data_IF_947136502805
#
_entry.id   IF_947136502805
#
_cell.length_a   1.000
_cell.length_b   1.000
_cell.length_c   1.000
_cell.angle_alpha   90.00
_cell.angle_beta   90.00
_cell.angle_gamma   90.00
#
_symmetry.space_group_name_H-M   'P 1'
#
loop_
_entity.id
_entity.type
_entity.pdbx_description
1 polymer ?
#
# COMPACT_ATOMS: atom_id res chain seq x y z
N UNK A 1 9.36 -11.98 2.75
CA UNK A 1 8.57 -11.56 2.32
C UNK A 1 7.51 -10.65 2.60
N UNK A 2 6.91 -9.76 1.93
CA UNK A 2 6.39 -8.59 2.49
C UNK A 2 5.65 -9.92 3.13
N UNK A 3 4.77 -9.20 4.61
CA UNK A 3 3.45 -9.84 4.72
C UNK A 3 2.17 -10.13 4.11
N UNK A 4 1.98 -8.42 3.77
CA UNK A 4 0.75 -8.13 2.74
C UNK A 4 0.91 -9.23 1.37
N UNK A 5 1.94 -9.66 1.31
CA UNK A 5 2.24 -10.40 -0.30
C UNK A 5 1.96 -12.08 0.00
N UNK A 6 2.02 -13.00 1.40
CA UNK A 6 2.06 -13.71 1.62
C UNK A 6 0.95 -14.67 1.33
N UNK A 7 -0.53 -14.38 0.75
CA UNK A 7 -1.85 -14.74 0.48
C UNK A 7 -2.10 -14.99 -0.90
N UNK A 8 -0.92 -14.36 -1.70
CA UNK A 8 -1.29 -14.39 -3.29
C UNK A 8 -0.10 -15.62 -3.76
N UNK A 9 -0.75 -16.38 -3.68
CA UNK A 9 -0.61 -18.07 -4.14
C UNK A 9 -0.91 -17.68 -5.34
N UNK A 10 0.15 -18.99 -6.16
CA UNK A 10 0.12 -19.02 -7.91
C UNK A 10 -1.62 -19.18 -8.48
N UNK A 11 -2.25 -19.81 -7.67
CA UNK A 11 -3.53 -20.47 -7.98
C UNK A 11 -4.63 -19.21 -7.74
N UNK A 12 -4.09 -18.03 -6.59
CA UNK A 12 -4.91 -17.07 -6.52
C UNK A 12 -4.64 -15.97 -7.57
N UNK A 13 -3.07 -15.20 -7.74
CA UNK A 13 -2.99 -14.85 -9.14
C UNK A 13 -3.24 -14.99 -10.33
N UNK A 14 -3.54 -16.25 -10.85
CA UNK A 14 -4.37 -17.16 -11.33
C UNK A 14 -5.67 -16.85 -11.80
N UNK A 15 -6.02 -16.84 -10.10
CA UNK A 15 -7.88 -16.71 -10.37
C UNK A 15 -8.32 -15.04 -10.57
N UNK A 16 -7.29 -13.92 -10.26
CA UNK A 16 -7.39 -12.46 -10.54
C UNK A 16 -6.90 -12.19 -11.66
N UNK A 17 -5.85 -12.69 -12.48
CA UNK A 17 -6.16 -12.37 -13.39
C UNK A 17 -6.89 -12.74 -14.79
N UNK A 18 -7.53 -14.39 -14.40
CA UNK A 18 -8.38 -14.77 -15.59
C UNK A 18 -9.52 -13.70 -15.16
N UNK A 19 -9.94 -12.94 -13.70
CA UNK A 19 -11.57 -12.58 -13.78
C UNK A 19 -10.47 -10.80 -14.37
N UNK A 20 -9.59 -10.90 -15.11
CA UNK A 20 -9.37 -9.26 -15.40
C UNK A 20 -8.57 -8.56 -14.49
N UNK A 21 -8.21 -8.66 -13.40
CA UNK A 21 -7.36 -7.91 -12.33
C UNK A 21 -5.83 -7.84 -12.70
N UNK A 22 -5.37 -6.54 -13.13
CA UNK A 22 -3.82 -6.46 -13.83
C UNK A 22 -3.01 -6.48 -12.19
N UNK A 23 -2.15 -7.13 -12.39
CA UNK A 23 -1.17 -7.31 -11.75
C UNK A 23 0.55 -6.76 -11.95
N UNK A 24 1.12 -5.63 -11.36
CA UNK A 24 1.89 -4.67 -11.78
C UNK A 24 3.22 -4.76 -10.28
N UNK A 25 4.27 -5.66 -10.94
CA UNK A 25 5.58 -5.35 -9.40
C UNK A 25 6.07 -4.17 -9.57
N UNK A 26 6.28 -3.92 -8.42
CA UNK A 26 7.26 -2.71 -7.74
C UNK A 26 8.54 -2.99 -7.00
N UNK A 27 9.70 -2.53 -6.79
CA UNK A 27 10.35 -2.73 -5.79
C UNK A 27 10.85 -1.45 -4.83
N UNK A 28 10.66 -2.25 -3.13
CA UNK A 28 11.16 -1.05 -2.45
C UNK A 28 12.18 -2.01 -1.44
N UNK A 29 13.09 -1.51 -0.94
CA UNK A 29 13.99 -2.31 -0.19
C UNK A 29 13.91 -1.20 1.31
N UNK A 30 12.72 -2.25 2.32
CA UNK A 30 12.66 -1.93 3.28
C UNK A 30 13.76 -1.95 4.52
N UNK A 31 13.72 -1.12 5.21
CA UNK A 31 14.53 -1.58 6.83
C UNK A 31 13.70 -2.57 7.62
N UNK A 32 14.37 -3.09 8.73
CA UNK A 32 14.48 -4.08 9.31
C UNK A 32 12.68 -3.73 10.34
N UNK A 33 12.76 -1.92 10.72
CA UNK A 33 11.52 -2.02 11.41
C UNK A 33 10.80 -0.47 11.35
N UNK A 34 9.78 -0.57 11.95
CA UNK A 34 8.84 0.59 10.75
C UNK A 34 9.13 1.76 11.92
N UNK A 35 9.84 3.30 11.52
CA UNK A 35 9.58 4.02 12.68
C UNK A 35 8.93 4.47 13.52
N UNK A 36 8.93 5.08 14.23
CA UNK A 36 8.02 5.48 15.67
C UNK A 36 7.44 6.75 15.04
N UNK A 37 6.26 7.00 15.18
CA UNK A 37 5.37 8.18 14.54
C UNK A 37 6.12 9.75 14.71
N UNK A 38 7.02 9.60 15.34
CA UNK A 38 7.85 10.70 16.02
C UNK A 38 9.20 10.66 15.17
N UNK A 39 9.87 9.88 14.67
CA UNK A 39 10.33 9.32 13.88
C UNK A 39 10.62 9.69 12.27
N UNK A 40 11.65 10.46 11.59
CA UNK A 40 11.71 10.37 9.95
C UNK A 40 11.52 9.23 9.86
N UNK A 41 10.72 8.59 8.31
CA UNK A 41 11.30 7.60 7.36
C UNK A 41 12.78 7.18 7.03
N UNK A 42 13.27 6.07 7.40
CA UNK A 42 14.72 5.98 7.03
C UNK A 42 14.44 6.28 4.98
N UNK A 43 15.31 6.38 4.56
CA UNK A 43 15.02 6.84 2.88
C UNK A 43 15.64 5.09 2.76
N UNK A 44 14.15 4.91 1.78
CA UNK A 44 14.53 3.61 1.22
C UNK A 44 14.50 3.35 -0.40
N UNK A 45 15.54 2.26 -0.89
CA UNK A 45 15.62 2.41 -2.43
C UNK A 45 14.13 2.12 -3.23
N UNK A 46 13.95 2.09 -3.65
CA UNK A 46 12.64 2.13 -4.75
C UNK A 46 13.04 1.99 -6.25
N UNK A 47 12.51 1.84 -6.79
CA UNK A 47 11.59 1.25 -8.28
C UNK A 47 10.52 1.14 -8.56
N UNK A 48 10.17 2.21 -9.64
CA UNK A 48 8.82 1.72 -10.54
C UNK A 48 9.31 1.56 -11.80
N UNK A 49 9.24 0.24 -12.31
CA UNK A 49 9.26 -0.18 -13.78
C UNK A 49 8.61 0.68 -14.73
N UNK A 50 8.68 1.25 -16.11
CA UNK A 50 7.74 1.98 -17.28
C UNK A 50 6.39 0.96 -17.53
N UNK A 51 6.58 -0.43 -17.56
CA UNK A 51 5.55 -1.08 -17.42
C UNK A 51 4.55 -1.04 -16.60
N UNK A 52 4.75 -0.99 -15.00
CA UNK A 52 4.26 -0.69 -13.64
C UNK A 52 3.62 0.59 -13.93
N UNK A 53 4.23 1.40 -14.64
CA UNK A 53 3.92 3.25 -14.33
C UNK A 53 2.53 3.16 -15.76
N UNK A 54 2.76 2.63 -16.69
CA UNK A 54 1.80 2.44 -17.58
C UNK A 54 0.54 2.38 -17.46
N UNK A 55 1.10 0.81 -16.56
CA UNK A 55 -0.31 0.27 -16.42
C UNK A 55 -1.55 1.01 -15.25
N UNK A 56 -0.72 1.56 -14.56
CA UNK A 56 -1.19 2.30 -13.17
C UNK A 56 -2.09 3.44 -14.09
N UNK A 57 -1.28 3.79 -14.92
CA UNK A 57 -1.72 5.58 -15.60
C UNK A 57 -3.18 5.23 -16.37
N UNK A 58 -3.11 3.91 -17.12
CA UNK A 58 -3.81 3.25 -17.82
C UNK A 58 -5.47 2.94 -17.25
N UNK A 59 -5.09 1.80 -16.24
CA UNK A 59 -6.33 1.63 -15.20
C UNK A 59 -6.97 2.97 -14.95
N UNK A 60 -6.22 3.91 -13.96
CA UNK A 60 -6.92 5.08 -13.62
C UNK A 60 -7.37 5.96 -14.89
N UNK A 61 -7.28 6.06 -15.86
CA UNK A 61 -7.71 6.63 -17.11
C UNK A 61 -8.74 5.93 -17.71
N UNK A 62 -9.12 4.43 -17.56
CA UNK A 62 -10.26 3.77 -17.71
C UNK A 62 -11.32 4.11 -16.54
N UNK A 63 -11.19 4.23 -15.49
CA UNK A 63 -12.39 4.67 -14.40
C UNK A 63 -11.57 3.02 -13.61
N UNK A 64 -10.93 2.57 -13.62
CA UNK A 64 -10.23 1.41 -12.88
C UNK A 64 -9.82 1.81 -11.02
N UNK A 65 -9.38 1.12 -10.49
CA UNK A 65 -8.79 1.57 -9.27
C UNK A 65 -7.75 0.79 -9.10
N UNK A 66 -6.39 1.33 -8.30
CA UNK A 66 -4.88 0.96 -7.78
C UNK A 66 -5.05 0.20 -6.46
N UNK A 67 -5.09 -0.86 -6.13
CA UNK A 67 -5.41 -1.46 -5.20
C UNK A 67 -3.53 -1.68 -5.04
N UNK A 68 -3.04 -0.82 -3.80
CA UNK A 68 -2.01 -1.62 -3.28
C UNK A 68 -1.07 -2.50 -2.40
N UNK A 69 -0.71 -3.14 -2.69
CA UNK A 69 -0.33 -4.78 -1.56
C UNK A 69 0.73 -4.43 -1.02
N UNK A 70 0.92 -4.03 0.38
CA UNK A 70 1.65 -3.34 1.32
C UNK A 70 2.24 -2.12 1.49
N UNK A 71 2.28 -1.20 2.23
CA UNK A 71 2.19 0.23 2.50
C UNK A 71 4.18 0.41 1.92
N UNK A 72 4.80 -0.58 1.58
CA UNK A 72 5.70 -0.34 0.61
C UNK A 72 5.62 -0.06 -0.35
N UNK A 73 4.12 -0.37 -1.29
CA UNK A 73 3.94 -0.14 -2.54
C UNK A 73 3.56 1.33 -2.41
N UNK A 74 2.65 1.44 -1.56
CA UNK A 74 1.72 3.04 -1.47
C UNK A 74 3.00 4.04 -1.51
N UNK A 75 4.02 4.08 -0.81
CA UNK A 75 5.00 4.79 -0.45
C UNK A 75 5.96 4.93 -1.64
N UNK A 76 6.00 4.14 -2.54
CA UNK A 76 6.96 3.74 -3.94
C UNK A 76 6.15 4.94 -4.99
N UNK A 77 4.47 4.13 -5.66
CA UNK A 77 3.42 4.91 -6.14
C UNK A 77 3.37 6.42 -5.74
N UNK A 78 3.67 6.59 -4.60
CA UNK A 78 3.16 8.19 -4.07
C UNK A 78 4.20 8.54 -4.48
N UNK A 79 5.69 8.65 -4.08
CA UNK A 79 7.41 9.19 -4.58
C UNK A 79 6.91 9.61 -6.21
N UNK A 80 6.54 8.30 -7.41
CA UNK A 80 6.34 8.26 -8.68
C UNK A 80 5.68 9.40 -8.76
N UNK A 81 4.49 9.78 -8.08
CA UNK A 81 3.23 10.36 -8.62
C UNK A 81 3.77 11.73 -8.97
N UNK A 82 3.45 12.61 -9.80
CA UNK A 82 4.11 13.13 -10.64
C UNK A 82 3.19 14.18 -11.48
N UNK A 83 2.11 15.41 -10.93
CA UNK A 83 1.45 16.36 -11.89
C UNK A 83 0.18 15.28 -12.24
N UNK A 84 -0.37 14.39 -11.20
CA UNK A 84 -1.51 13.42 -11.59
C UNK A 84 -1.19 12.41 -12.27
N UNK A 85 0.03 11.57 -12.63
CA UNK A 85 0.44 10.56 -13.25
C UNK A 85 1.78 10.10 -12.26
N UNK A 86 1.58 8.45 -12.55
CA UNK A 86 2.85 7.71 -12.67
C UNK A 86 4.06 7.45 -13.23
N UNK A 87 4.99 8.12 -12.94
CA UNK A 87 6.12 8.25 -13.78
C UNK A 87 7.24 7.06 -13.50
N UNK A 88 8.00 6.26 -14.38
CA UNK A 88 8.72 5.50 -14.30
C UNK A 88 10.35 6.23 -13.48
N UNK A 89 10.28 5.63 -12.32
CA UNK A 89 11.11 5.91 -11.64
C UNK A 89 12.24 5.05 -10.32
N UNK A 90 13.33 5.57 -10.29
CA UNK A 90 14.13 4.69 -8.97
C UNK A 90 14.78 5.67 -8.57
N UNK A 91 15.02 5.37 -7.21
CA UNK A 91 16.27 6.25 -6.43
C UNK A 91 15.92 5.80 -4.99
N UNK A 92 15.76 7.11 -4.00
CA UNK A 92 15.65 6.81 -2.72
C UNK A 92 14.12 7.86 -2.48
N UNK A 93 13.81 7.39 -1.48
CA UNK A 93 11.93 7.77 -0.54
C UNK A 93 12.43 7.79 0.90
N UNK A 94 11.83 9.08 1.21
CA UNK A 94 11.65 9.44 2.48
C UNK A 94 10.25 9.60 2.65
N UNK A 95 9.53 9.91 1.42
CA UNK A 95 8.08 10.12 1.69
C UNK A 95 7.62 9.47 2.76
N UNK A 96 6.38 10.12 3.40
CA UNK A 96 5.92 10.36 4.35
C UNK A 96 4.47 10.86 3.90
N UNK A 97 3.79 9.12 4.11
CA UNK A 97 2.04 9.71 3.69
C UNK A 97 1.28 9.60 4.63
N UNK A 98 0.55 11.06 4.65
CA UNK A 98 -0.25 11.67 6.11
C UNK A 98 -1.37 11.74 5.71
N UNK A 99 -2.57 11.93 7.07
CA UNK A 99 -3.88 12.27 6.52
C UNK A 99 -3.79 13.95 5.52
N UNK A 100 -2.65 14.54 6.07
CA UNK A 100 -2.98 15.89 5.54
C UNK A 100 -2.27 15.68 3.73
N UNK A 101 -1.11 15.12 3.51
CA UNK A 101 -0.60 14.77 1.99
C UNK A 101 -1.55 13.87 1.57
N UNK A 102 -2.52 13.07 1.90
CA UNK A 102 -3.29 12.48 1.20
C UNK A 102 -2.34 11.13 0.37
N UNK A 103 -3.27 10.89 -0.57
CA UNK A 103 -3.03 9.92 -1.36
C UNK A 103 -2.93 10.19 -3.02
N UNK A 104 -2.52 9.80 -3.97
CA UNK A 104 -2.80 10.41 -5.50
C UNK A 104 -2.94 8.87 -6.47
N UNK A 105 -1.81 8.02 -6.02
CA UNK A 105 -1.82 7.12 -7.30
C UNK A 105 -2.74 5.68 -6.67
N UNK A 106 -2.66 5.56 -5.86
CA UNK A 106 -3.54 4.20 -4.95
C UNK A 106 -5.34 4.89 -4.65
N UNK A 107 -5.87 3.82 -4.77
CA UNK A 107 -7.21 3.93 -4.23
C UNK A 107 -7.92 3.02 -3.54
N UNK A 108 -6.64 2.38 -3.04
CA UNK A 108 -7.23 1.27 -1.99
C UNK A 108 -5.94 0.50 -1.52
N UNK A 109 -5.47 -0.65 -0.15
CA UNK A 109 -4.81 -0.74 -0.10
C UNK A 109 -4.88 -2.31 0.50
N UNK A 110 -3.94 -3.32 0.57
CA UNK A 110 -3.77 -4.34 1.20
C UNK A 110 -3.10 -4.54 2.02
N UNK A 111 -3.00 -4.60 3.23
CA UNK A 111 -2.12 -4.73 4.23
C UNK A 111 -1.97 -5.44 5.25
N UNK A 112 -1.04 -5.78 6.43
CA UNK A 112 -1.86 -5.93 7.58
C UNK A 112 -2.50 -5.19 8.94
N UNK A 113 -2.68 -6.34 9.81
CA UNK A 113 -3.01 -5.30 11.18
C UNK A 113 -1.48 -4.22 11.94
N UNK A 114 -1.48 -3.34 11.84
CA UNK A 114 -0.35 -2.51 12.71
C UNK A 114 -0.61 -2.26 14.17
N UNK A 115 0.29 -1.84 14.41
CA UNK A 115 0.51 -1.27 16.07
C UNK A 115 0.02 0.16 16.16
N UNK A 116 -0.58 0.94 17.17
CA UNK A 116 -0.85 1.57 17.01
C UNK A 116 0.03 2.74 17.24
N UNK A 117 -0.20 4.02 17.23
CA UNK A 117 0.94 5.24 16.81
C UNK A 117 2.06 4.76 15.92
N UNK A 118 1.62 3.85 15.27
CA UNK A 118 2.71 3.74 14.06
C UNK A 118 2.29 4.74 12.38
N UNK A 119 4.02 4.88 12.09
CA UNK A 119 3.35 5.39 10.92
C UNK A 119 2.64 4.93 9.57
N UNK A 120 2.55 3.36 9.68
CA UNK A 120 1.76 2.73 9.07
C UNK A 120 0.32 3.34 9.35
N UNK A 121 -0.81 3.37 10.63
CA UNK A 121 -1.61 4.29 10.91
C UNK A 121 -2.08 5.50 10.01
N UNK A 122 -0.90 6.49 10.22
CA UNK A 122 -0.82 7.62 9.62
C UNK A 122 -1.47 7.46 7.75
N UNK A 123 -0.77 6.32 7.27
CA UNK A 123 -0.60 6.20 5.98
C UNK A 123 -2.62 4.98 5.40
N UNK A 124 -2.98 4.45 6.61
CA UNK A 124 -3.72 4.01 6.41
C UNK A 124 -5.29 5.14 6.70
N UNK A 125 -4.66 6.16 7.30
CA UNK A 125 -5.79 7.19 7.75
C UNK A 125 -5.94 7.97 6.50
N UNK A 126 -4.78 8.60 5.60
CA UNK A 126 -4.46 9.11 4.52
C UNK A 126 -5.35 8.60 3.41
N UNK A 127 -5.35 6.87 3.27
CA UNK A 127 -5.96 5.97 2.63
C UNK A 127 -7.91 6.30 3.15
N UNK A 128 -7.88 5.52 4.24
CA UNK A 128 -9.48 5.41 4.46
C UNK A 128 -10.09 6.34 5.24
N UNK A 129 -9.96 7.16 5.80
CA UNK A 129 -9.94 8.16 6.74
C UNK A 129 -10.01 7.54 8.05
N UNK A 130 -10.54 8.26 9.27
CA UNK A 130 -10.63 7.71 10.35
C UNK A 130 -11.73 6.92 10.62
N UNK A 131 -12.80 7.51 10.56
CA UNK A 131 -14.03 6.48 11.06
C UNK A 131 -13.89 5.32 10.02
N UNK A 132 -13.51 4.34 8.63
CA UNK A 132 -13.72 3.37 8.46
C UNK A 132 -12.12 2.61 8.74
N UNK A 133 -11.24 3.59 9.29
CA UNK A 133 -10.11 2.74 10.02
C UNK A 133 -10.56 2.16 11.62
N UNK A 134 -11.38 3.26 12.32
CA UNK A 134 -12.19 2.66 13.67
C UNK A 134 -12.56 1.72 13.29
N UNK A 135 -13.58 1.56 12.84
CA UNK A 135 -14.76 0.44 12.08
C UNK A 135 -13.60 -0.93 12.02
N UNK A 136 -12.93 -0.89 10.96
CA UNK A 136 -12.23 -1.59 10.54
C UNK A 136 -11.33 -2.67 11.90
N UNK A 137 -10.70 -2.06 12.48
CA UNK A 137 -9.67 -2.03 13.60
C UNK A 137 -10.75 -2.83 15.07
N UNK A 138 -11.95 -2.43 15.56
CA UNK A 138 -12.72 -2.71 15.84
C UNK A 138 -13.35 -4.19 15.71
N UNK A 139 -13.66 -4.47 14.64
CA UNK A 139 -14.43 -5.38 13.83
C UNK A 139 -12.83 -6.49 14.38
N UNK A 140 -11.97 -6.32 13.65
CA UNK A 140 -10.93 -7.31 13.73
C UNK A 140 -10.45 -7.54 14.71
N UNK A 141 -10.85 -6.62 16.18
CA UNK A 141 -10.36 -7.35 17.67
C UNK A 141 -11.55 -8.24 18.08
N UNK A 142 -12.86 -7.71 17.87
CA UNK A 142 -13.63 -8.50 17.85
C UNK A 142 -13.99 -10.25 17.43
N UNK A 143 -13.37 -9.95 16.28
CA UNK A 143 -13.20 -11.14 15.75
C UNK A 143 -12.29 -12.16 15.65
N UNK A 144 -11.13 -11.29 16.71
CA UNK A 144 -9.98 -11.95 17.07
C UNK A 144 -8.78 -11.76 15.86
N UNK A 145 -8.70 -10.80 15.48
CA UNK A 145 -7.91 -10.93 13.97
C UNK A 145 -6.24 -10.38 14.84
N UNK A 146 -5.10 -11.09 14.42
CA UNK A 146 -4.00 -10.96 14.92
C UNK A 146 -3.21 -10.11 14.27
N UNK A 147 -2.31 -9.41 14.82
CA UNK A 147 -1.34 -8.18 14.22
C UNK A 147 -0.61 -8.74 12.48
N UNK A 148 0.06 -7.77 11.68
CA UNK A 148 0.67 -8.12 10.88
C UNK A 148 1.33 -9.41 10.67
N UNK A 149 2.46 -9.71 11.76
CA UNK A 149 3.50 -10.79 11.92
C UNK A 149 2.95 -11.75 12.05
N UNK A 150 1.51 -12.23 12.70
CA UNK A 150 1.09 -13.37 12.14
C UNK A 150 0.36 -13.79 11.05
N UNK A 151 0.07 -12.48 9.74
CA UNK A 151 -0.45 -12.96 8.73
C UNK A 151 -2.31 -12.62 8.33
N UNK A 152 -2.72 -11.80 9.36
CA UNK A 152 -3.91 -11.23 9.25
C UNK A 152 -3.89 -9.67 8.48
N UNK A 153 -4.86 -9.79 7.32
CA UNK A 153 -4.56 -9.06 6.21
C UNK A 153 -5.96 -8.38 6.65
N UNK A 154 -5.92 -6.76 5.67
CA UNK A 154 -7.51 -6.37 5.66
C UNK A 154 -7.24 -5.60 4.21
N UNK A 155 -7.99 -5.67 3.67
CA UNK A 155 -8.16 -4.67 2.44
C UNK A 155 -8.95 -3.26 2.39
N UNK A 156 -8.12 -2.27 2.57
CA UNK A 156 -9.29 -0.59 3.05
C UNK A 156 -9.28 -0.11 1.78
N UNK A 157 -10.84 -0.44 1.17
CA UNK A 157 -11.32 -0.09 0.08
C UNK A 157 -12.48 1.06 0.44
N UNK A 158 -12.44 2.33 0.42
CA UNK A 158 -13.37 3.59 0.48
C UNK A 158 -14.09 3.92 -0.40
#
# INVERSE_FOLDING_TARGET
MPSAGRPFTTALVTELVSRGILLAPITLHTGVASPEAHEPPYAERYAVPGTTASLVDHVRATGGRVIAVGTTVVRALETAATSGRVVASAGFTEHLVTPDTGVRAVDGLITGLHEPRSTHLMMLTAIAGTPLLTQTYEAALEEGYLWHEFGDLNLLLP
#
